data_IF_134526901123
#
_entry.id   IF_134526901123
#
_cell.length_a   1.000
_cell.length_b   1.000
_cell.length_c   1.000
_cell.angle_alpha   90.00
_cell.angle_beta   90.00
_cell.angle_gamma   90.00
#
_symmetry.space_group_name_H-M   'P 1'
#
loop_
_entity.id
_entity.type
_entity.pdbx_description
1 polymer ?
#
# COMPACT_ATOMS: atom_id res chain seq x y z
N UNK A 1 30.11 -41.84 -14.16
CA UNK A 1 28.43 -41.30 -13.96
C UNK A 1 28.29 -40.32 -14.56
N UNK A 2 27.72 -39.89 -15.63
CA UNK A 2 27.15 -38.69 -15.68
C UNK A 2 25.86 -38.23 -15.61
N UNK A 3 25.42 -37.44 -15.08
CA UNK A 3 24.20 -36.42 -14.65
C UNK A 3 24.09 -34.72 -15.30
N UNK A 4 22.87 -35.10 -16.04
CA UNK A 4 22.77 -34.16 -16.33
C UNK A 4 21.20 -33.48 -16.68
N UNK A 5 21.45 -31.97 -16.14
CA UNK A 5 20.22 -31.47 -16.22
C UNK A 5 19.46 -29.94 -17.32
N UNK A 6 18.57 -30.36 -17.89
CA UNK A 6 18.35 -29.61 -19.06
C UNK A 6 16.61 -29.54 -19.03
N UNK A 7 15.78 -28.18 -19.89
CA UNK A 7 15.17 -27.83 -20.12
C UNK A 7 14.38 -28.13 -21.38
N UNK A 8 13.93 -29.19 -21.66
CA UNK A 8 13.10 -29.80 -22.80
C UNK A 8 12.37 -28.68 -23.66
N UNK A 9 12.08 -27.48 -22.85
CA UNK A 9 11.31 -26.77 -23.53
C UNK A 9 12.09 -25.81 -23.89
N UNK A 10 13.41 -25.69 -23.65
CA UNK A 10 14.18 -24.38 -24.54
C UNK A 10 14.88 -25.38 -25.41
N UNK A 11 15.76 -24.68 -26.37
CA UNK A 11 16.15 -24.91 -28.16
C UNK A 11 17.52 -25.01 -27.05
N UNK A 12 18.21 -24.35 -26.89
CA UNK A 12 19.44 -24.76 -26.20
C UNK A 12 18.85 -25.15 -24.56
N UNK A 13 19.24 -26.38 -24.34
CA UNK A 13 18.63 -26.76 -23.21
C UNK A 13 19.42 -27.21 -21.70
N UNK A 14 20.48 -27.37 -22.42
CA UNK A 14 21.59 -27.73 -21.07
C UNK A 14 21.81 -26.73 -19.70
N UNK A 15 21.08 -26.91 -18.79
CA UNK A 15 21.18 -25.84 -17.10
C UNK A 15 22.72 -26.68 -16.81
N UNK A 16 22.52 -27.86 -16.63
CA UNK A 16 23.96 -28.26 -15.87
C UNK A 16 24.44 -29.86 -16.33
N UNK A 17 26.08 -30.07 -16.73
CA UNK A 17 26.36 -31.16 -16.98
C UNK A 17 27.46 -31.43 -16.02
N UNK A 18 27.44 -32.42 -15.28
CA UNK A 18 28.63 -33.56 -14.51
C UNK A 18 28.77 -34.50 -15.10
N UNK A 19 30.12 -34.87 -15.85
CA UNK A 19 30.23 -35.90 -16.68
C UNK A 19 31.71 -35.86 -16.29
N UNK A 20 32.18 -37.40 -16.08
CA UNK A 20 33.65 -38.02 -16.05
C UNK A 20 34.47 -36.72 -14.84
N UNK A 21 33.67 -37.63 -13.52
CA UNK A 21 34.24 -36.30 -12.36
C UNK A 21 34.31 -35.05 -12.04
N UNK A 22 34.02 -34.45 -13.08
CA UNK A 22 33.45 -32.98 -13.46
C UNK A 22 32.76 -32.31 -13.89
N UNK A 23 32.52 -30.97 -13.60
CA UNK A 23 31.64 -30.06 -13.96
C UNK A 23 31.58 -29.83 -15.16
N UNK A 24 31.30 -30.14 -16.53
CA UNK A 24 31.58 -29.22 -18.44
C UNK A 24 30.37 -28.80 -18.56
N UNK A 25 30.13 -27.46 -18.10
CA UNK A 25 29.09 -26.62 -18.73
C UNK A 25 29.76 -26.07 -20.04
N UNK A 26 29.97 -26.35 -20.28
CA UNK A 26 30.61 -25.55 -22.20
C UNK A 26 29.17 -25.33 -22.87
N UNK A 27 28.72 -25.92 -23.07
CA UNK A 27 27.14 -25.88 -23.75
C UNK A 27 25.58 -25.21 -23.17
N UNK A 28 26.39 -24.88 -21.67
CA UNK A 28 25.27 -24.45 -20.71
C UNK A 28 24.51 -23.45 -21.15
N UNK A 29 23.57 -23.36 -21.16
CA UNK A 29 22.57 -21.88 -21.03
C UNK A 29 23.09 -20.79 -20.69
N UNK A 30 23.22 -19.47 -21.13
CA UNK A 30 23.84 -18.85 -20.59
C UNK A 30 23.05 -17.92 -19.60
N UNK A 31 22.14 -17.62 -19.32
CA UNK A 31 21.25 -17.64 -18.17
C UNK A 31 21.12 -18.26 -16.58
N UNK A 32 21.69 -19.38 -16.94
CA UNK A 32 22.12 -20.52 -15.97
C UNK A 32 23.75 -20.32 -15.30
N UNK A 33 24.33 -19.66 -16.42
CA UNK A 33 26.03 -19.68 -16.00
C UNK A 33 26.00 -18.94 -14.45
N UNK A 34 27.17 -19.89 -13.85
CA UNK A 34 27.24 -19.67 -12.40
C UNK A 34 26.08 -19.59 -11.20
N UNK A 35 24.99 -19.92 -11.75
CA UNK A 35 23.87 -19.66 -10.67
C UNK A 35 23.25 -21.44 -10.62
N UNK A 36 23.88 -22.49 -11.24
CA UNK A 36 23.59 -23.54 -11.33
C UNK A 36 24.91 -24.27 -10.25
N UNK A 37 24.48 -25.35 -9.06
CA UNK A 37 25.92 -26.26 -8.61
C UNK A 37 25.23 -27.59 -8.19
N UNK A 38 26.22 -28.84 -8.66
CA UNK A 38 25.74 -30.16 -8.49
C UNK A 38 26.53 -30.01 -6.91
N UNK A 39 25.85 -30.78 -5.59
CA UNK A 39 26.83 -31.25 -4.62
C UNK A 39 27.54 -33.00 -4.79
N UNK A 40 28.89 -32.42 -5.46
CA UNK A 40 29.30 -33.74 -5.61
C UNK A 40 29.46 -35.05 -5.02
N UNK A 41 29.51 -34.52 -3.41
CA UNK A 41 29.71 -35.59 -2.28
C UNK A 41 28.19 -36.10 -1.83
N UNK A 42 26.77 -35.57 -2.08
CA UNK A 42 25.70 -36.00 -1.94
C UNK A 42 25.68 -36.76 -3.12
N UNK A 43 25.76 -36.56 -4.44
CA UNK A 43 25.73 -37.14 -5.62
C UNK A 43 26.07 -39.12 -5.47
N UNK A 44 27.57 -39.03 -4.55
CA UNK A 44 28.13 -39.84 -4.24
C UNK A 44 27.14 -41.01 -3.32
N UNK A 45 25.86 -40.28 -2.89
CA UNK A 45 24.86 -40.96 -1.80
C UNK A 45 24.00 -41.15 -2.52
N UNK A 46 23.99 -41.13 -4.21
CA UNK A 46 22.88 -40.98 -4.60
C UNK A 46 21.43 -39.90 -5.01
N UNK A 47 22.28 -38.89 -4.45
CA UNK A 47 21.80 -37.22 -4.16
C UNK A 47 21.89 -36.56 -5.42
N UNK A 48 21.32 -36.59 -6.36
CA UNK A 48 21.40 -35.30 -7.78
C UNK A 48 21.01 -34.33 -7.82
N UNK A 49 20.23 -33.92 -6.85
CA UNK A 49 19.54 -32.69 -6.76
C UNK A 49 20.37 -31.21 -7.03
N UNK A 50 20.02 -30.81 -7.92
CA UNK A 50 20.55 -28.91 -8.22
C UNK A 50 19.98 -27.68 -7.63
N UNK A 51 21.33 -27.25 -7.14
CA UNK A 51 20.84 -26.22 -6.64
C UNK A 51 20.84 -24.96 -7.86
N UNK A 52 19.85 -24.47 -7.74
CA UNK A 52 20.00 -22.96 -8.35
C UNK A 52 19.50 -21.93 -7.60
N UNK A 53 20.69 -20.61 -8.15
CA UNK A 53 20.95 -19.83 -7.41
C UNK A 53 20.60 -18.42 -7.76
N UNK A 54 19.61 -17.45 -7.18
CA UNK A 54 19.13 -16.76 -8.08
C UNK A 54 18.14 -16.30 -8.80
N UNK A 55 16.91 -17.15 -8.26
CA UNK A 55 15.66 -17.76 -8.74
C UNK A 55 15.14 -16.48 -9.91
N UNK A 56 14.93 -16.47 -10.91
CA UNK A 56 14.32 -15.78 -11.72
C UNK A 56 12.61 -15.50 -12.41
N UNK A 57 11.98 -15.13 -13.03
CA UNK A 57 10.88 -15.71 -12.92
C UNK A 57 11.11 -16.49 -14.94
N UNK A 58 11.81 -16.16 -15.59
CA UNK A 58 12.69 -16.90 -16.41
C UNK A 58 12.97 -18.56 -16.04
N UNK A 59 13.05 -18.51 -14.68
CA UNK A 59 13.52 -20.19 -14.48
C UNK A 59 12.09 -20.88 -14.68
N UNK A 60 10.84 -20.83 -14.54
CA UNK A 60 9.73 -20.99 -14.47
C UNK A 60 9.47 -22.08 -15.90
N UNK A 61 9.38 -23.30 -15.25
CA UNK A 61 9.43 -24.24 -16.42
C UNK A 61 9.54 -26.35 -16.14
N UNK A 62 9.53 -26.76 -16.46
CA UNK A 62 10.23 -28.23 -16.94
C UNK A 62 11.51 -28.39 -17.15
N UNK A 63 11.94 -29.18 -16.36
CA UNK A 63 13.28 -29.32 -15.77
C UNK A 63 13.34 -31.14 -15.99
N UNK A 64 14.51 -31.82 -16.49
CA UNK A 64 14.96 -32.86 -16.28
C UNK A 64 16.13 -33.17 -16.45
N UNK A 65 16.39 -34.23 -15.30
CA UNK A 65 17.28 -34.55 -14.74
C UNK A 65 17.80 -36.14 -15.56
N UNK A 66 18.66 -36.29 -16.09
CA UNK A 66 19.33 -37.97 -16.55
C UNK A 66 20.35 -38.29 -15.93
N UNK A 67 20.42 -39.43 -15.62
CA UNK A 67 21.60 -39.99 -14.85
C UNK A 67 21.90 -41.29 -15.35
N UNK A 68 23.25 -41.49 -15.68
CA UNK A 68 23.55 -42.36 -16.50
C UNK A 68 24.97 -42.59 -16.39
N UNK A 69 25.22 -44.44 -15.62
CA UNK A 69 25.73 -45.30 -15.24
C UNK A 69 26.42 -46.00 -16.09
N UNK A 70 27.31 -46.70 -15.69
CA UNK A 70 28.37 -47.52 -17.01
C UNK A 70 27.23 -48.63 -17.60
N UNK A 71 25.71 -49.00 -16.47
CA UNK A 71 25.09 -50.23 -16.55
C UNK A 71 23.71 -50.18 -16.96
N UNK A 72 23.22 -48.68 -16.56
CA UNK A 72 21.77 -48.00 -16.34
C UNK A 72 21.73 -46.44 -16.83
N UNK A 73 20.41 -46.24 -17.28
CA UNK A 73 20.07 -45.16 -17.12
C UNK A 73 18.86 -44.59 -16.28
N UNK A 74 18.38 -43.60 -16.02
CA UNK A 74 17.29 -43.44 -15.19
C UNK A 74 17.48 -41.76 -15.46
N UNK A 75 16.02 -41.25 -15.44
CA UNK A 75 15.64 -39.49 -15.16
C UNK A 75 14.17 -39.41 -14.88
N UNK A 76 14.18 -38.20 -14.73
CA UNK A 76 13.02 -37.71 -13.59
C UNK A 76 12.78 -36.17 -14.35
N UNK A 77 11.60 -35.69 -14.05
CA UNK A 77 10.87 -34.32 -14.47
C UNK A 77 10.50 -33.67 -13.13
N UNK A 78 10.97 -32.66 -12.85
CA UNK A 78 10.77 -31.43 -12.14
C UNK A 78 10.11 -29.99 -12.83
N UNK A 79 8.61 -29.90 -12.28
CA UNK A 79 8.07 -28.80 -13.03
C UNK A 79 8.41 -27.50 -12.08
N UNK A 80 8.94 -26.59 -12.01
CA UNK A 80 9.59 -25.26 -11.08
C UNK A 80 8.68 -24.41 -11.31
N UNK A 81 7.71 -23.97 -10.31
CA UNK A 81 7.01 -23.10 -10.56
C UNK A 81 7.74 -21.66 -10.01
N UNK A 82 7.65 -20.29 -9.76
CA UNK A 82 8.12 -19.46 -9.79
C UNK A 82 7.13 -18.25 -9.01
N UNK A 83 7.45 -18.12 -8.10
CA UNK A 83 6.22 -16.56 -7.25
C UNK A 83 7.02 -15.61 -6.97
N UNK A 84 6.05 -14.52 -6.97
CA UNK A 84 6.93 -13.06 -6.68
C UNK A 84 6.05 -12.64 -5.80
N UNK A 85 5.86 -12.36 -4.44
CA UNK A 85 5.29 -11.44 -3.87
C UNK A 85 5.96 -10.05 -3.74
N UNK A 86 4.34 -8.89 -4.31
CA UNK A 86 4.65 -7.86 -4.91
C UNK A 86 4.44 -6.70 -3.80
N UNK A 87 4.57 -5.84 -3.36
CA UNK A 87 4.42 -4.84 -2.23
C UNK A 87 2.67 -4.62 -1.93
N UNK A 88 2.77 -4.35 -0.74
CA UNK A 88 1.11 -4.10 -0.28
C UNK A 88 0.83 -3.17 -0.93
N UNK A 89 -0.69 -3.64 -1.09
CA UNK A 89 -1.74 -2.50 -2.14
C UNK A 89 -1.77 -1.30 -1.40
N UNK A 90 -1.69 0.28 -2.14
CA UNK A 90 -1.37 1.04 -1.72
C UNK A 90 -3.17 1.97 -1.93
N UNK A 91 -3.96 2.35 -1.21
CA UNK A 91 -5.14 3.04 -1.68
C UNK A 91 -5.12 4.70 -1.75
N UNK A 92 -5.50 5.21 -2.54
CA UNK A 92 -5.47 6.54 -2.60
C UNK A 92 -6.64 7.04 -3.20
N UNK A 93 -7.03 8.67 -2.72
CA UNK A 93 -8.02 9.33 -3.10
C UNK A 93 -8.04 9.95 -4.35
N UNK A 94 -9.20 9.82 -5.12
CA UNK A 94 -8.86 10.81 -6.25
C UNK A 94 -9.68 11.97 -6.18
N UNK A 95 -10.88 11.95 -5.19
CA UNK A 95 -11.58 12.78 -5.08
C UNK A 95 -12.99 12.63 -4.71
N UNK A 96 -14.00 13.52 -5.07
CA UNK A 96 -15.38 12.81 -5.15
C UNK A 96 -15.88 13.55 -6.15
N UNK A 97 -17.07 12.40 -7.10
CA UNK A 97 -18.01 13.19 -7.66
C UNK A 97 -19.28 13.97 -7.06
N UNK A 98 -19.98 14.37 -8.28
CA UNK A 98 -21.14 15.89 -8.09
C UNK A 98 -21.72 15.06 -7.27
N UNK A 99 -22.28 13.81 -7.10
CA UNK A 99 -23.22 13.07 -6.52
C UNK A 99 -22.95 12.59 -5.18
N UNK A 100 -21.11 13.31 -4.56
CA UNK A 100 -20.51 13.23 -3.34
C UNK A 100 -20.53 11.45 -3.31
N UNK A 101 -19.96 10.93 -4.06
CA UNK A 101 -19.55 9.38 -4.43
C UNK A 101 -17.83 9.69 -3.87
N UNK A 102 -17.12 8.59 -3.17
CA UNK A 102 -15.93 8.89 -3.01
C UNK A 102 -15.15 8.38 -4.12
N UNK A 103 -14.14 8.56 -5.19
CA UNK A 103 -13.68 7.83 -6.02
C UNK A 103 -12.34 7.57 -4.73
N UNK A 104 -11.81 6.22 -5.11
CA UNK A 104 -10.89 5.27 -4.63
C UNK A 104 -10.29 4.72 -5.92
N UNK A 105 -8.65 4.95 -5.41
CA UNK A 105 -7.78 4.08 -6.48
C UNK A 105 -6.82 2.75 -5.59
N UNK A 106 -6.68 1.53 -5.92
CA UNK A 106 -6.07 0.66 -5.72
C UNK A 106 -5.18 0.65 -6.15
N UNK A 107 -3.59 0.51 -6.14
CA UNK A 107 -2.60 -0.35 -6.81
C UNK A 107 -1.25 -0.96 -6.27
N UNK A 108 -1.21 -2.29 -6.52
CA UNK A 108 0.30 -2.76 -6.34
C UNK A 108 0.58 -3.56 -7.40
N UNK A 109 2.11 -3.44 -6.60
CA UNK A 109 3.16 -3.77 -7.79
C UNK A 109 4.28 -4.91 -7.65
N UNK A 110 4.86 -5.65 -8.26
CA UNK A 110 5.86 -6.14 -8.35
C UNK A 110 5.71 -8.18 -8.19
N UNK A 111 4.26 -8.08 -8.80
CA UNK A 111 3.71 -9.90 -8.45
C UNK A 111 4.14 -10.91 -9.60
N UNK A 112 4.08 -11.76 -9.31
CA UNK A 112 4.47 -13.04 -10.53
C UNK A 112 3.82 -13.75 -10.19
N UNK A 113 3.17 -14.55 -10.72
CA UNK A 113 2.11 -14.40 -11.70
C UNK A 113 1.45 -13.32 -11.13
N UNK A 114 0.34 -13.10 -12.37
CA UNK A 114 -0.59 -12.14 -12.19
C UNK A 114 -1.34 -12.00 -11.28
N UNK A 115 -1.48 -11.36 -10.13
CA UNK A 115 -2.53 -11.72 -8.70
C UNK A 115 -3.69 -11.04 -8.94
N UNK A 116 -4.83 -11.34 -8.14
CA UNK A 116 -6.33 -10.70 -7.82
C UNK A 116 -6.02 -9.36 -7.12
N UNK A 117 -6.98 -8.77 -7.28
CA UNK A 117 -7.20 -7.77 -6.47
C UNK A 117 -8.55 -7.78 -6.73
N UNK A 118 -9.44 -7.37 -5.11
CA UNK A 118 -10.49 -7.12 -4.98
C UNK A 118 -10.46 -5.99 -3.72
N UNK A 119 -11.99 -5.36 -3.62
CA UNK A 119 -12.27 -4.60 -2.91
C UNK A 119 -13.43 -5.17 -2.01
N UNK A 120 -13.11 -5.42 -0.64
CA UNK A 120 -13.69 -5.62 0.26
C UNK A 120 -14.60 -4.11 1.26
N UNK A 121 -15.62 -4.26 1.84
CA UNK A 121 -16.75 -3.57 2.73
C UNK A 121 -16.21 -3.87 3.96
N UNK A 122 -16.77 -3.14 4.95
CA UNK A 122 -16.30 -3.97 6.82
C UNK A 122 -16.84 -4.93 7.49
N UNK A 123 -17.58 -5.61 6.81
CA UNK A 123 -18.34 -7.06 6.81
C UNK A 123 -17.43 -8.39 5.81
N UNK A 124 -16.49 -7.77 4.82
CA UNK A 124 -15.63 -8.80 4.39
C UNK A 124 -16.59 -8.78 2.81
N UNK A 125 -17.40 -7.85 2.68
CA UNK A 125 -18.35 -8.32 0.93
C UNK A 125 -17.39 -7.59 -0.28
N UNK A 126 -17.46 -8.27 -1.07
CA UNK A 126 -16.93 -7.92 -2.41
C UNK A 126 -17.41 -6.68 -2.57
N UNK A 127 -16.75 -5.58 -3.33
CA UNK A 127 -17.29 -4.31 -3.80
C UNK A 127 -16.84 -4.56 -5.31
N UNK A 128 -18.09 -4.02 -6.10
CA UNK A 128 -17.68 -4.33 -7.64
C UNK A 128 -16.53 -3.15 -8.08
N UNK A 129 -15.40 -3.25 -9.00
CA UNK A 129 -15.01 -2.39 -8.99
C UNK A 129 -15.12 -1.58 -10.55
N UNK A 130 -15.40 -0.60 -10.73
CA UNK A 130 -15.52 0.24 -11.61
C UNK A 130 -14.60 -0.19 -13.18
N UNK A 131 -13.28 0.20 -12.83
CA UNK A 131 -11.50 -0.27 -13.72
C UNK A 131 -10.81 -1.36 -13.14
N UNK A 132 -10.45 -1.89 -14.21
CA UNK A 132 -9.36 -2.87 -13.47
C UNK A 132 -8.25 -2.27 -14.60
N UNK A 133 -7.34 -2.60 -14.10
CA UNK A 133 -5.84 -2.70 -15.52
C UNK A 133 -4.81 -3.26 -14.27
N UNK A 134 -4.29 -3.98 -15.56
CA UNK A 134 -3.06 -4.76 -15.16
C UNK A 134 -2.22 -4.64 -16.32
N UNK A 135 -1.30 -4.27 -15.36
CA UNK A 135 -0.14 -3.71 -16.38
C UNK A 135 1.43 -4.85 -16.29
N UNK A 136 1.71 -5.48 -17.15
CA UNK A 136 3.21 -6.08 -17.74
C UNK A 136 4.84 -5.22 -17.52
N UNK A 137 5.00 -5.01 -16.84
CA UNK A 137 6.77 -4.11 -16.92
C UNK A 137 7.76 -5.44 -16.38
N UNK A 138 8.70 -5.70 -18.04
CA UNK A 138 9.47 -6.77 -17.56
C UNK A 138 8.81 -8.29 -17.57
N UNK A 139 9.06 -8.79 -16.23
CA UNK A 139 8.35 -9.72 -16.12
C UNK A 139 7.73 -9.72 -14.41
N UNK A 140 7.48 -8.88 -14.26
CA UNK A 140 6.25 -8.49 -13.24
C UNK A 140 4.87 -7.65 -13.66
N UNK A 141 4.61 -7.90 -12.26
CA UNK A 141 2.83 -7.63 -12.70
C UNK A 141 2.50 -6.47 -11.49
N UNK A 142 1.66 -5.23 -12.04
CA UNK A 142 0.70 -4.49 -11.47
C UNK A 142 -0.21 -4.33 -11.85
N UNK A 143 -1.15 -3.90 -10.69
CA UNK A 143 -2.57 -4.21 -10.82
C UNK A 143 -3.42 -2.91 -9.87
N UNK A 144 -3.97 -2.48 -10.53
CA UNK A 144 -4.94 -1.23 -10.12
C UNK A 144 -6.18 -1.51 -10.21
N UNK A 145 -7.02 -0.55 -9.51
CA UNK A 145 -8.53 -1.01 -9.36
C UNK A 145 -8.86 0.10 -9.00
N UNK A 146 -9.94 0.93 -9.38
CA UNK A 146 -10.97 1.78 -9.15
C UNK A 146 -12.24 1.62 -8.89
N UNK A 147 -12.83 2.41 -7.49
CA UNK A 147 -14.37 2.27 -6.79
C UNK A 147 -14.66 3.71 -6.92
N UNK A 148 -16.15 3.80 -6.97
CA UNK A 148 -16.83 4.85 -6.19
C UNK A 148 -17.72 4.66 -4.98
N UNK A 149 -17.58 4.65 -3.75
CA UNK A 149 -18.00 4.81 -2.65
C UNK A 149 -19.15 6.09 -2.12
N UNK A 150 -20.37 5.24 -2.72
CA UNK A 150 -21.39 6.26 -2.43
C UNK A 150 -22.14 6.13 -0.83
N UNK A 151 -21.99 5.02 -0.29
CA UNK A 151 -22.54 4.37 0.52
C UNK A 151 -21.32 4.91 1.90
N UNK A 152 -21.42 5.14 3.04
CA UNK A 152 -20.27 5.46 4.52
C UNK A 152 -20.14 4.46 5.15
N UNK A 153 -19.47 3.47 4.58
CA UNK A 153 -18.94 2.05 5.05
C UNK A 153 -17.85 3.01 6.01
N UNK A 154 -18.04 2.11 7.13
CA UNK A 154 -16.80 2.51 8.20
C UNK A 154 -15.29 2.36 7.42
N UNK A 155 -15.11 1.02 6.80
CA UNK A 155 -14.06 0.98 6.28
C UNK A 155 -14.25 0.08 5.05
N UNK A 156 -13.26 0.34 4.26
CA UNK A 156 -12.92 -0.15 3.12
C UNK A 156 -11.68 -0.77 2.89
N UNK A 157 -11.66 -2.16 2.64
CA UNK A 157 -10.52 -3.04 2.61
C UNK A 157 -9.99 -3.06 0.92
N UNK A 158 -8.36 -2.81 0.49
CA UNK A 158 -8.54 -3.39 -0.75
C UNK A 158 -7.09 -4.97 -0.66
N UNK A 159 -7.48 -5.85 -0.91
CA UNK A 159 -6.53 -7.19 -1.03
C UNK A 159 -6.23 -7.29 -1.87
N UNK A 160 -5.06 -7.85 -1.98
CA UNK A 160 -4.34 -8.86 -2.95
C UNK A 160 -4.05 -9.79 -3.07
N UNK A 161 -4.17 -10.87 -3.59
CA UNK A 161 -4.22 -12.13 -3.64
C UNK A 161 -3.32 -12.84 -4.67
N UNK A 162 -2.31 -13.90 -4.25
CA UNK A 162 -1.76 -14.49 -5.36
C UNK A 162 -1.46 -16.08 -4.25
N UNK A 163 -2.28 -16.95 -4.74
CA UNK A 163 -2.61 -18.17 -4.47
C UNK A 163 -2.24 -18.17 -2.62
N UNK A 164 -1.06 -18.24 -2.13
CA UNK A 164 -0.97 -18.58 -0.50
C UNK A 164 -0.63 -17.48 -0.06
N UNK A 165 -0.48 -16.20 -0.53
CA UNK A 165 0.15 -15.02 -0.33
C UNK A 165 -1.33 -13.89 -0.28
N UNK A 166 -1.43 -13.45 0.72
CA UNK A 166 -2.63 -12.17 1.03
C UNK A 166 -2.38 -11.08 1.37
N UNK A 167 -2.07 -9.85 0.73
CA UNK A 167 -1.91 -8.58 1.29
C UNK A 167 -2.66 -7.35 1.43
N UNK A 168 -3.01 -6.86 2.34
CA UNK A 168 -4.33 -6.17 2.55
C UNK A 168 -4.05 -4.77 2.89
N UNK A 169 -4.77 -3.45 3.11
CA UNK A 169 -4.53 -2.09 3.57
C UNK A 169 -5.94 -2.22 3.46
N UNK A 170 -6.29 -0.75 4.41
CA UNK A 170 -7.84 -0.34 4.60
C UNK A 170 -7.71 0.80 4.50
N UNK A 171 -8.81 1.73 4.11
CA UNK A 171 -9.18 3.11 4.66
C UNK A 171 -10.74 2.92 5.45
N UNK A 172 -10.48 4.48 6.38
CA UNK A 172 -11.40 4.47 7.31
C UNK A 172 -12.09 5.98 6.90
N UNK A 173 -13.64 5.44 6.12
CA UNK A 173 -14.12 6.60 5.69
C UNK A 173 -15.34 7.05 7.02
N UNK A 174 -14.83 7.80 7.63
CA UNK A 174 -15.73 7.96 8.60
C UNK A 174 -16.44 9.50 8.38
N UNK A 175 -17.68 9.23 8.37
CA UNK A 175 -18.78 10.15 7.74
C UNK A 175 -19.04 11.28 8.60
N UNK A 176 -18.22 11.57 9.66
CA UNK A 176 -17.97 12.62 10.75
C UNK A 176 -17.53 13.58 9.91
N UNK A 177 -16.82 13.72 8.99
CA UNK A 177 -16.32 14.96 8.02
C UNK A 177 -17.54 15.44 6.81
N UNK A 178 -17.92 14.25 6.46
CA UNK A 178 -19.00 14.57 5.10
C UNK A 178 -20.19 15.90 5.79
N UNK A 179 -20.75 14.93 6.94
CA UNK A 179 -21.80 16.05 7.38
C UNK A 179 -21.78 17.05 8.15
N UNK A 180 -20.29 17.75 8.20
CA UNK A 180 -19.92 18.79 8.80
C UNK A 180 -20.13 20.12 8.60
N UNK A 181 -19.97 19.65 7.08
CA UNK A 181 -19.96 20.94 5.98
C UNK A 181 -21.17 21.58 5.31
N UNK A 182 -22.53 20.62 5.76
CA UNK A 182 -23.78 21.19 5.76
C UNK A 182 -24.49 21.57 7.42
N UNK A 183 -23.96 20.73 8.11
CA UNK A 183 -24.51 21.33 9.41
C UNK A 183 -24.07 22.50 9.84
N UNK A 184 -22.16 22.50 9.26
CA UNK A 184 -21.50 23.78 10.06
C UNK A 184 -22.07 24.86 8.64
N UNK A 185 -22.45 24.77 7.58
CA UNK A 185 -22.87 25.83 6.69
C UNK A 185 -25.02 26.72 7.39
N UNK A 186 -25.37 25.40 8.23
CA UNK A 186 -26.61 25.91 8.33
C UNK A 186 -26.20 26.30 9.51
N UNK A 187 -25.33 25.87 10.64
CA UNK A 187 -25.13 26.80 12.03
C UNK A 187 -24.82 27.84 11.69
N UNK A 188 -23.78 28.68 10.76
CA UNK A 188 -23.33 29.89 10.37
C UNK A 188 -24.17 30.18 10.12
N UNK A 189 -25.09 30.25 9.16
CA UNK A 189 -26.27 30.87 8.54
C UNK A 189 -27.08 31.43 9.46
N UNK A 190 -27.67 30.46 10.39
CA UNK A 190 -28.25 30.50 11.76
C UNK A 190 -27.51 31.61 12.47
N UNK A 191 -26.28 31.32 12.89
CA UNK A 191 -25.86 32.42 14.18
C UNK A 191 -25.84 33.78 12.85
N UNK A 192 -25.29 33.65 11.75
CA UNK A 192 -25.18 35.33 11.03
C UNK A 192 -27.06 35.67 10.90
N UNK A 193 -28.21 35.09 11.22
CA UNK A 193 -29.41 35.45 10.68
C UNK A 193 -29.77 35.77 12.12
N UNK A 194 -29.15 34.63 13.26
CA UNK A 194 -29.83 35.22 14.97
C UNK A 194 -28.68 36.86 15.17
N UNK A 195 -27.13 36.74 14.53
CA UNK A 195 -26.47 37.78 14.92
C UNK A 195 -26.94 39.22 14.18
N UNK A 196 -27.75 39.07 13.02
CA UNK A 196 -28.72 40.26 12.33
C UNK A 196 -29.65 40.78 13.04
N UNK A 197 -30.44 39.73 13.90
CA UNK A 197 -31.78 39.79 14.49
C UNK A 197 -31.33 40.77 15.67
N UNK A 198 -30.23 40.41 16.52
CA UNK A 198 -30.17 40.92 17.71
C UNK A 198 -29.00 41.97 17.22
N UNK A 199 -28.51 42.30 16.44
CA UNK A 199 -28.04 43.66 16.07
C UNK A 199 -29.26 44.59 15.83
N UNK A 200 -30.10 44.59 15.39
CA UNK A 200 -31.34 45.34 14.86
C UNK A 200 -32.01 45.49 16.27
N UNK A 201 -31.96 44.33 17.13
CA UNK A 201 -32.98 44.53 18.19
C UNK A 201 -32.07 45.57 19.14
N UNK A 202 -30.65 45.56 19.11
CA UNK A 202 -29.49 46.59 19.90
C UNK A 202 -29.51 47.59 19.63
N UNK A 203 -29.58 47.69 18.42
CA UNK A 203 -29.93 48.81 16.97
C UNK A 203 -31.18 49.36 17.55
N UNK A 204 -32.22 49.36 17.64
CA UNK A 204 -33.74 49.61 18.05
C UNK A 204 -33.94 49.80 19.95
N UNK A 205 -33.13 49.23 20.03
CA UNK A 205 -32.74 49.60 21.74
C UNK A 205 -32.27 50.77 21.72
N UNK A 206 -30.91 51.06 21.40
CA UNK A 206 -30.33 51.93 21.08
C UNK A 206 -30.73 53.51 21.07
N UNK A 207 -31.51 53.15 19.83
CA UNK A 207 -32.55 54.50 19.45
C UNK A 207 -33.35 54.86 20.26
N UNK A 208 -33.75 53.85 21.12
CA UNK A 208 -35.05 54.66 22.05
C UNK A 208 -34.37 54.90 23.16
N UNK A 209 -33.02 54.63 23.60
CA UNK A 209 -32.69 54.49 25.46
C UNK A 209 -31.57 56.15 24.98
N UNK A 210 -31.40 57.11 24.14
CA UNK A 210 -30.70 57.79 23.86
C UNK A 210 -30.39 58.87 24.60
N UNK A 211 -31.14 58.59 26.16
CA UNK A 211 -30.74 59.62 27.11
C UNK A 211 -30.15 59.05 28.53
N UNK A 212 -29.77 57.66 27.91
CA UNK A 212 -28.90 57.25 29.54
C UNK A 212 -27.30 57.78 28.86
N UNK A 213 -26.72 58.70 29.67
CA UNK A 213 -25.20 58.56 29.78
C UNK A 213 -24.57 57.19 30.64
N UNK A 214 -25.28 56.30 31.13
CA UNK A 214 -24.87 55.11 31.83
C UNK A 214 -24.55 54.03 30.85
N UNK A 215 -25.04 54.01 29.54
CA UNK A 215 -24.79 52.82 28.11
C UNK A 215 -23.41 53.59 28.30
N UNK A 216 -22.74 54.38 28.00
CA UNK A 216 -21.18 54.63 27.79
C UNK A 216 -19.80 54.18 28.65
N UNK A 217 -20.63 54.21 29.44
CA UNK A 217 -19.16 53.08 30.55
C UNK A 217 -19.70 51.91 30.52
N UNK A 218 -20.46 50.95 30.20
CA UNK A 218 -20.65 49.83 29.79
C UNK A 218 -19.96 49.03 28.69
N UNK A 219 -20.25 50.52 27.48
CA UNK A 219 -19.77 50.16 26.33
C UNK A 219 -18.54 50.01 26.29
N UNK A 220 -17.64 50.79 27.30
CA UNK A 220 -15.99 50.91 27.02
C UNK A 220 -15.66 49.82 28.04
N UNK A 221 -16.22 49.14 29.20
CA UNK A 221 -16.09 47.80 29.81
C UNK A 221 -16.09 46.73 29.17
N UNK A 222 -17.50 46.84 27.94
CA UNK A 222 -17.27 45.61 27.42
C UNK A 222 -16.22 45.27 25.87
N UNK A 223 -15.71 46.60 25.98
CA UNK A 223 -14.86 47.07 24.61
C UNK A 223 -13.01 46.03 25.20
N UNK A 224 -13.23 46.45 26.75
CA UNK A 224 -11.56 46.19 27.57
C UNK A 224 -11.84 44.66 27.93
N UNK A 225 -13.00 43.96 27.49
CA UNK A 225 -12.91 42.41 28.03
C UNK A 225 -13.36 41.75 26.59
N UNK A 226 -13.65 42.78 25.52
CA UNK A 226 -12.98 42.26 24.44
C UNK A 226 -11.71 42.21 23.74
N UNK A 227 -11.08 43.11 24.03
CA UNK A 227 -10.06 43.14 24.23
C UNK A 227 -9.16 42.23 25.24
N UNK A 228 -9.28 41.55 26.01
CA UNK A 228 -8.94 40.72 27.03
C UNK A 228 -9.21 39.35 25.89
N UNK A 229 -10.05 38.80 25.94
CA UNK A 229 -10.87 37.82 25.35
C UNK A 229 -9.61 37.35 23.91
N UNK A 230 -9.74 38.82 23.18
CA UNK A 230 -9.07 38.73 21.86
C UNK A 230 -7.45 38.54 22.35
N UNK A 231 -6.77 38.55 23.28
CA UNK A 231 -5.47 38.54 23.76
C UNK A 231 -5.14 37.04 23.87
N UNK A 232 -6.11 36.24 24.70
CA UNK A 232 -6.00 35.18 25.20
C UNK A 232 -6.81 33.95 24.12
N UNK A 233 -7.55 34.94 22.96
CA UNK A 233 -7.36 33.91 21.86
C UNK A 233 -6.47 33.40 20.45
N UNK A 234 -5.95 34.63 20.95
CA UNK A 234 -4.44 34.89 20.29
C UNK A 234 -3.17 34.02 20.99
N UNK A 235 -3.34 33.92 22.01
CA UNK A 235 -2.82 32.49 23.13
C UNK A 235 -3.12 31.46 22.42
N UNK A 236 -4.32 31.18 22.49
CA UNK A 236 -4.61 29.72 22.25
C UNK A 236 -4.51 29.27 20.55
N UNK A 237 -4.20 30.04 19.82
CA UNK A 237 -4.34 30.07 18.34
C UNK A 237 -2.39 29.83 18.42
N UNK A 238 -1.60 30.25 19.25
CA UNK A 238 -0.38 29.90 19.31
C UNK A 238 0.14 28.58 20.08
N UNK A 239 -0.70 28.33 20.94
CA UNK A 239 -0.34 26.69 20.99
C UNK A 239 -0.90 26.06 20.23
N UNK A 240 -2.26 25.79 19.96
CA UNK A 240 -2.52 25.02 18.56
C UNK A 240 -1.98 24.83 17.24
N UNK A 241 -0.98 25.97 16.61
CA UNK A 241 0.30 26.17 15.96
C UNK A 241 1.31 25.47 16.36
N UNK A 242 1.78 25.24 17.80
CA UNK A 242 2.59 24.46 18.14
C UNK A 242 2.59 22.85 18.26
N UNK A 243 1.26 22.79 19.27
CA UNK A 243 0.93 21.46 18.78
C UNK A 243 0.89 20.55 17.24
N UNK A 244 0.74 21.57 16.57
CA UNK A 244 0.60 21.02 14.79
C UNK A 244 1.77 21.07 14.45
N UNK A 245 2.96 21.97 14.67
CA UNK A 245 4.53 21.78 14.84
C UNK A 245 5.30 19.76 15.58
N UNK A 246 4.36 19.89 16.97
CA UNK A 246 5.00 18.91 17.51
C UNK A 246 4.17 17.74 16.56
N UNK A 247 2.80 17.58 16.63
CA UNK A 247 2.27 16.59 15.74
C UNK A 247 2.88 16.31 14.36
N UNK A 248 3.72 17.31 13.47
CA UNK A 248 4.57 17.23 12.44
C UNK A 248 5.61 16.14 12.54
N UNK A 249 6.45 16.68 13.42
CA UNK A 249 7.58 15.87 13.61
C UNK A 249 7.24 14.66 14.47
N UNK A 250 6.42 14.62 15.34
CA UNK A 250 5.86 12.76 15.86
C UNK A 250 5.55 12.28 13.94
N UNK A 251 4.65 12.71 13.59
CA UNK A 251 4.31 12.27 12.08
C UNK A 251 5.40 11.74 11.09
N UNK A 252 6.57 12.62 11.00
CA UNK A 252 7.62 12.47 10.79
C UNK A 252 8.93 11.24 11.12
N UNK A 253 8.54 11.20 12.41
CA UNK A 253 9.47 10.40 13.16
C UNK A 253 9.00 8.94 12.96
N UNK A 254 7.40 8.85 13.29
CA UNK A 254 6.95 7.30 12.57
C UNK A 254 7.12 6.74 11.19
N UNK A 255 6.93 7.54 10.62
CA UNK A 255 7.65 7.56 8.71
C UNK A 255 8.67 7.05 8.69
N UNK A 256 10.16 7.71 9.14
CA UNK A 256 11.21 7.34 9.64
C UNK A 256 11.29 5.68 10.13
N UNK A 257 10.53 5.34 11.51
CA UNK A 257 10.43 4.11 12.17
C UNK A 257 10.01 3.26 11.09
N UNK A 258 8.67 3.22 10.35
CA UNK A 258 7.84 2.34 9.36
C UNK A 258 9.56 2.44 8.45
N UNK A 259 10.04 3.27 7.16
CA UNK A 259 11.33 2.75 6.70
C UNK A 259 12.49 1.96 7.05
N UNK A 260 12.71 2.11 8.34
CA UNK A 260 13.49 1.57 9.18
C UNK A 260 13.31 0.41 9.18
N UNK A 261 12.26 0.19 9.40
CA UNK A 261 11.47 -1.68 9.91
C UNK A 261 11.67 -2.40 8.49
N UNK A 262 11.02 -1.46 7.39
CA UNK A 262 11.07 -2.09 6.05
C UNK A 262 12.61 -2.38 5.45
N UNK A 263 13.35 -1.75 5.76
CA UNK A 263 14.85 -1.86 5.55
C UNK A 263 15.72 -3.23 5.90
N UNK A 264 15.32 -3.47 7.65
CA UNK A 264 15.28 -4.34 8.30
C UNK A 264 15.25 -5.42 8.04
N UNK A 265 13.72 -5.56 7.72
CA UNK A 265 12.93 -6.69 7.09
C UNK A 265 13.43 -7.38 5.98
N UNK A 266 13.65 -6.32 4.80
CA UNK A 266 14.65 -6.56 3.61
C UNK A 266 15.80 -7.56 3.65
N UNK A 267 16.20 -6.84 4.93
CA UNK A 267 17.69 -7.22 5.15
C UNK A 267 17.60 -8.90 5.23
N UNK A 268 16.48 -9.26 6.37
CA UNK A 268 16.48 -10.29 7.17
C UNK A 268 15.89 -11.39 6.14
N UNK A 269 15.21 -10.91 5.09
CA UNK A 269 14.68 -11.92 4.09
C UNK A 269 16.21 -11.74 2.94
N UNK A 270 16.79 -10.95 2.82
CA UNK A 270 17.87 -10.84 2.03
C UNK A 270 19.24 -12.01 2.47
N UNK A 271 19.02 -12.29 3.44
CA UNK A 271 19.88 -12.89 4.77
C UNK A 271 19.33 -14.59 4.64
N UNK A 272 18.04 -14.93 4.27
CA UNK A 272 17.69 -16.00 4.12
C UNK A 272 17.29 -16.55 2.62
N UNK A 273 17.74 -16.07 2.09
CA UNK A 273 17.61 -16.37 0.51
C UNK A 273 18.87 -16.78 0.10
#
# INVERSE_FOLDING_TARGET
>A
MRVEWFRPDLKDSQVHLYDDHVDKNTDQIQSYIGRTKLNHQELQRGDASLKLSSVRVSDEGLYKCFIQSKYQYDDTTVNVSVEAVGRPPVITVDGFDHSGGLHLQCESEGWYPEPDLEWLNSEGVSLSSETTETHRNEDRFSVKQTITVHHRDDKIHCRVKLRHHVLETQIITTSKRFSSWRTSVILISVFVVLSVIAGILIAVFVHKNRELSQLQKEHSQLQDEHNRLQKENSQLQDEHSQLQDEKGKIQHAVIEIIDLTIDLKMNSVMKAL
#
